data_IF_828401774748
#
_entry.id   IF_828401774748
#
_cell.length_a   1.000
_cell.length_b   1.000
_cell.length_c   1.000
_cell.angle_alpha   90.00
_cell.angle_beta   90.00
_cell.angle_gamma   90.00
#
_symmetry.space_group_name_H-M   'P 1'
#
loop_
_entity.id
_entity.type
_entity.pdbx_description
1 polymer ?
#
# COMPACT_ATOMS: atom_id res chain seq x y z
N UNK A 1 9.19 8.34 18.67
CA UNK A 1 8.37 9.17 17.75
C UNK A 1 7.52 7.79 16.72
N UNK A 2 6.13 7.70 16.82
CA UNK A 2 5.66 6.42 16.23
C UNK A 2 5.12 7.06 14.82
N UNK A 3 5.23 6.00 13.50
CA UNK A 3 4.18 6.46 12.30
C UNK A 3 3.28 5.35 12.33
N UNK A 4 2.04 5.34 11.70
CA UNK A 4 0.77 5.12 10.92
C UNK A 4 0.73 4.66 9.21
N UNK A 5 1.13 3.96 9.36
CA UNK A 5 0.52 3.48 7.56
C UNK A 5 -0.84 2.60 7.24
N UNK A 6 -1.54 3.18 7.32
CA UNK A 6 -3.23 2.66 6.89
C UNK A 6 -3.47 2.36 5.46
N UNK A 7 -3.89 1.52 5.23
CA UNK A 7 -4.77 1.58 3.87
C UNK A 7 -6.12 1.09 4.64
N UNK A 8 -6.92 2.34 3.15
CA UNK A 8 -8.69 2.43 4.11
C UNK A 8 -9.53 2.10 2.86
N UNK A 9 -10.67 1.87 2.86
CA UNK A 9 -11.93 1.23 1.83
C UNK A 9 -12.74 2.48 2.53
N UNK A 10 -14.11 2.36 1.60
CA UNK A 10 -15.09 3.24 1.87
C UNK A 10 -15.67 2.41 3.42
N UNK A 11 -14.96 1.09 3.07
CA UNK A 11 -15.69 0.17 4.97
C UNK A 11 -15.25 0.23 6.01
N UNK A 12 -14.17 0.69 5.71
CA UNK A 12 -12.95 1.27 7.21
C UNK A 12 -11.56 1.34 6.85
N UNK A 13 -10.83 0.20 7.53
CA UNK A 13 -9.00 0.24 7.27
C UNK A 13 -8.81 -1.63 6.91
N UNK A 14 -8.49 -1.63 6.03
CA UNK A 14 -7.80 -2.81 5.60
C UNK A 14 -6.41 -3.82 5.80
N UNK A 15 -5.55 -2.58 5.89
CA UNK A 15 -4.41 -2.91 6.71
C UNK A 15 -4.21 -1.72 7.06
N UNK A 16 -3.18 -2.36 8.15
CA UNK A 16 -2.58 -1.10 9.52
C UNK A 16 -0.70 -1.47 9.72
N UNK A 17 0.39 -0.90 10.13
CA UNK A 17 1.49 -1.02 10.46
C UNK A 17 1.67 0.06 11.28
N UNK A 18 2.22 -0.15 12.42
CA UNK A 18 2.38 0.86 13.30
C UNK A 18 3.88 0.54 13.92
N UNK A 19 4.84 1.50 13.72
CA UNK A 19 5.97 1.55 13.70
C UNK A 19 7.01 2.62 14.01
N UNK A 20 7.84 2.49 15.11
CA UNK A 20 8.58 3.54 15.51
C UNK A 20 9.78 4.31 13.85
N UNK A 21 9.73 5.60 14.45
CA UNK A 21 10.40 6.12 13.53
C UNK A 21 9.72 6.82 12.15
N UNK A 22 10.05 7.43 11.12
CA UNK A 22 9.50 7.57 9.53
C UNK A 22 9.47 6.52 8.64
N UNK A 23 8.48 6.36 7.93
CA UNK A 23 8.19 5.84 6.95
C UNK A 23 9.02 5.93 5.49
N UNK A 24 10.19 4.85 5.38
CA UNK A 24 10.81 5.14 4.36
C UNK A 24 10.47 4.49 3.14
N UNK A 25 11.09 3.79 1.95
CA UNK A 25 10.99 3.81 0.66
C UNK A 25 10.96 1.87 1.30
N UNK A 26 11.59 1.64 1.51
CA UNK A 26 12.34 -0.06 1.86
C UNK A 26 10.60 -0.42 3.03
N UNK A 27 10.23 -0.12 4.07
CA UNK A 27 9.26 -0.32 4.69
C UNK A 27 7.98 0.32 3.89
N UNK A 28 7.86 1.12 3.00
CA UNK A 28 7.02 1.28 2.04
C UNK A 28 6.43 0.12 0.83
N UNK A 29 7.60 -0.32 0.69
CA UNK A 29 7.53 -1.76 -0.41
C UNK A 29 7.05 -3.06 0.67
N UNK A 30 7.68 -3.09 1.79
CA UNK A 30 7.19 -4.22 2.35
C UNK A 30 6.06 -4.24 2.86
N UNK A 31 5.09 -2.97 3.17
CA UNK A 31 3.47 -3.26 3.97
C UNK A 31 3.10 -3.10 2.31
N UNK A 32 3.42 -2.68 1.22
CA UNK A 32 2.86 -3.23 -0.03
C UNK A 32 2.69 -4.44 -0.54
N UNK A 33 4.00 -5.60 -0.43
CA UNK A 33 3.91 -6.87 -0.70
C UNK A 33 3.11 -7.80 0.47
N UNK A 34 3.56 -6.94 1.71
CA UNK A 34 2.74 -8.27 2.95
C UNK A 34 1.71 -7.84 3.35
N UNK A 35 0.92 -6.35 2.93
CA UNK A 35 -0.48 -6.21 3.42
C UNK A 35 -1.31 -5.68 2.55
N UNK A 36 -0.90 -4.61 1.49
CA UNK A 36 -1.88 -4.18 0.71
C UNK A 36 -1.87 -5.35 -0.55
N UNK A 37 -0.86 -5.49 -1.19
CA UNK A 37 -0.86 -6.41 -2.22
C UNK A 37 -1.92 -7.65 -2.42
N UNK A 38 -2.22 -8.57 -1.11
CA UNK A 38 -2.80 -9.72 -1.18
C UNK A 38 -4.48 -9.53 -0.62
N UNK A 39 -4.37 -8.19 -0.79
CA UNK A 39 -6.38 -8.00 -0.28
C UNK A 39 -6.72 -6.83 -1.81
N UNK A 40 -5.85 -6.52 -2.72
CA UNK A 40 -6.39 -5.91 -3.83
C UNK A 40 -6.93 -6.98 -4.43
N UNK A 41 -7.34 -6.99 -5.13
CA UNK A 41 -8.04 -7.66 -6.62
C UNK A 41 -7.90 -7.10 -8.24
N UNK A 42 -7.17 -7.69 -9.33
CA UNK A 42 -7.33 -7.42 -10.18
C UNK A 42 -8.72 -6.23 -11.13
N UNK A 43 -8.30 -4.93 -11.69
CA UNK A 43 -9.52 -3.75 -12.15
C UNK A 43 -10.92 -4.97 -13.37
N UNK A 44 -11.83 -4.96 -12.71
CA UNK A 44 -12.84 -4.14 -11.90
C UNK A 44 -13.46 -4.21 -10.67
N UNK A 45 -12.47 -5.35 -10.03
CA UNK A 45 -13.11 -5.97 -8.90
C UNK A 45 -13.34 -5.01 -7.43
N UNK A 46 -14.08 -5.79 -6.06
CA UNK A 46 -13.41 -4.25 -5.48
C UNK A 46 -12.43 -4.58 -5.16
N UNK A 47 -11.67 -3.36 -4.30
CA UNK A 47 -10.43 -2.79 -4.08
C UNK A 47 -9.27 -3.07 -5.41
N UNK A 48 -9.92 -2.86 -6.40
CA UNK A 48 -8.85 -2.72 -7.75
C UNK A 48 -8.20 -1.62 -7.77
N UNK A 49 -8.57 -0.40 -7.30
CA UNK A 49 -7.74 0.94 -7.52
C UNK A 49 -7.04 1.52 -6.23
N UNK A 50 -6.14 1.39 -6.05
CA UNK A 50 -4.94 2.22 -5.10
C UNK A 50 -4.71 3.52 -5.77
N UNK A 51 -5.70 4.30 -4.36
CA UNK A 51 -5.42 5.91 -4.42
C UNK A 51 -3.96 5.95 -3.11
N UNK A 52 -3.09 6.95 -3.74
CA UNK A 52 -1.97 7.80 -2.55
C UNK A 52 -1.54 9.34 -2.95
N UNK A 53 -1.27 10.01 -2.20
CA UNK A 53 -0.64 10.77 -2.64
C UNK A 53 0.55 11.06 -3.36
N UNK A 54 0.69 12.20 -3.73
CA UNK A 54 2.22 12.26 -4.36
C UNK A 54 3.37 12.57 -4.02
N UNK A 55 3.69 11.75 -3.16
CA UNK A 55 4.93 11.73 -2.03
C UNK A 55 5.93 10.86 -3.03
N UNK A 56 7.12 11.74 -3.63
CA UNK A 56 8.13 10.97 -3.98
C UNK A 56 8.72 9.55 -4.02
N UNK A 57 8.63 8.80 -2.91
CA UNK A 57 9.07 7.67 -2.41
C UNK A 57 7.59 6.90 -3.37
N UNK A 58 6.73 7.54 -3.72
CA UNK A 58 5.40 6.48 -4.44
C UNK A 58 5.85 5.82 -5.82
N UNK A 59 7.15 6.88 -6.42
CA UNK A 59 7.44 7.08 -7.84
C UNK A 59 7.87 5.64 -8.11
N UNK A 60 7.96 4.89 -7.98
CA UNK A 60 8.65 3.76 -7.93
C UNK A 60 7.91 2.67 -9.12
N UNK A 61 8.59 2.10 -10.06
CA UNK A 61 8.44 1.08 -10.55
C UNK A 61 8.01 -0.49 -10.03
N UNK A 62 8.89 -0.32 -8.95
CA UNK A 62 8.20 -1.52 -7.94
C UNK A 62 7.25 -1.51 -7.18
N UNK A 63 6.76 -0.36 -7.04
CA UNK A 63 5.37 -0.07 -6.55
C UNK A 63 4.35 -0.39 -7.70
N UNK A 64 4.33 -0.37 -8.86
CA UNK A 64 3.75 -0.23 -9.96
C UNK A 64 3.57 -1.88 -9.70
N UNK A 65 4.61 -2.66 -10.24
CA UNK A 65 4.59 -3.78 -9.79
C UNK A 65 3.53 -4.58 -9.30
N UNK A 66 4.03 -4.07 -7.58
CA UNK A 66 3.41 -4.64 -6.93
C UNK A 66 1.97 -4.17 -6.53
N UNK A 67 1.49 -3.18 -6.98
CA UNK A 67 -0.25 -3.30 -6.99
C UNK A 67 -0.50 -3.25 -8.50
N UNK A 68 -0.21 -3.99 -9.29
CA UNK A 68 -0.99 -3.89 -10.51
C UNK A 68 -0.14 -5.32 -11.12
N UNK A 69 0.23 -6.15 -11.29
CA UNK A 69 0.94 -7.37 -11.28
C UNK A 69 1.11 -8.43 -10.30
N UNK A 70 1.22 -8.32 -9.00
CA UNK A 70 0.98 -9.03 -8.07
C UNK A 70 -0.08 -8.65 -7.31
N UNK A 71 -1.19 -7.84 -7.92
CA UNK A 71 -2.47 -7.87 -6.85
C UNK A 71 -2.91 -9.57 -7.06
N UNK A 72 -4.13 -9.54 -5.78
CA UNK A 72 -4.40 -11.17 -5.73
C UNK A 72 -3.85 -11.85 -4.84
#
# INVERSE_FOLDING_TARGET
KYSILPALTLDGVVALDIFEGAVNRERFVHFLEMQLAPILNPYPLDRSVVVMDNCAIHHDEEIRRIVVDECG
#
